data_IF_201238125335
#
_entry.id   IF_201238125335
#
_cell.length_a   1.000
_cell.length_b   1.000
_cell.length_c   1.000
_cell.angle_alpha   90.00
_cell.angle_beta   90.00
_cell.angle_gamma   90.00
#
_symmetry.space_group_name_H-M   'P 1'
#
loop_
_entity.id
_entity.type
_entity.pdbx_description
1 polymer ?
#
# COMPACT_ATOMS: atom_id res chain seq x y z
N UNK A 1 11.32 22.19 16.79
CA UNK A 1 12.35 21.43 17.48
C UNK A 1 13.78 21.01 16.60
N UNK A 2 14.35 20.93 17.09
CA UNK A 2 16.07 20.56 15.99
C UNK A 2 15.61 19.09 16.12
N UNK A 3 16.49 18.44 14.40
CA UNK A 3 16.05 17.35 14.34
C UNK A 3 16.47 16.85 15.53
N UNK A 4 17.74 17.01 16.11
CA UNK A 4 18.76 16.41 17.34
C UNK A 4 17.77 15.86 18.55
N UNK A 5 16.76 17.29 19.08
CA UNK A 5 15.72 16.69 20.05
C UNK A 5 15.10 15.63 19.54
N UNK A 6 14.39 15.66 18.28
CA UNK A 6 13.37 14.62 18.07
C UNK A 6 13.84 13.26 17.41
N UNK A 7 15.31 13.35 17.18
CA UNK A 7 16.27 12.03 17.16
C UNK A 7 16.15 11.35 18.30
N UNK A 8 16.10 12.72 19.70
CA UNK A 8 16.39 11.69 21.47
C UNK A 8 15.53 11.52 21.49
N UNK A 9 14.07 12.04 21.61
CA UNK A 9 13.11 11.73 22.05
C UNK A 9 12.37 10.51 20.99
N UNK A 10 12.28 10.39 20.17
CA UNK A 10 12.19 9.07 19.56
C UNK A 10 12.99 8.04 20.37
N UNK A 11 14.45 7.83 20.31
CA UNK A 11 15.26 6.96 20.57
C UNK A 11 14.46 6.60 22.22
N UNK A 12 14.22 7.27 23.11
CA UNK A 12 13.67 7.82 24.59
C UNK A 12 12.23 6.96 24.45
N UNK A 13 11.72 7.09 23.64
CA UNK A 13 9.92 6.62 23.42
C UNK A 13 9.81 5.07 23.86
N UNK A 14 9.22 4.63 24.85
CA UNK A 14 9.20 3.28 25.09
C UNK A 14 7.96 2.76 24.34
N UNK A 15 7.10 3.44 23.05
CA UNK A 15 6.31 2.88 22.50
C UNK A 15 7.27 2.50 20.85
N UNK A 16 8.90 2.88 20.90
CA UNK A 16 9.21 2.46 19.97
C UNK A 16 9.75 1.21 19.57
N UNK A 17 9.50 0.14 18.57
CA UNK A 17 9.57 -1.08 18.72
C UNK A 17 11.51 -1.29 18.78
N UNK A 18 11.98 -2.77 19.90
CA UNK A 18 13.17 -2.60 19.63
C UNK A 18 14.00 -3.17 18.93
N UNK A 19 13.61 -2.98 17.75
CA UNK A 19 14.28 -2.98 16.02
C UNK A 19 14.82 -1.78 15.56
N UNK A 20 13.30 -0.82 15.70
CA UNK A 20 13.60 0.41 14.96
C UNK A 20 14.87 1.09 15.85
N UNK A 21 14.69 0.59 17.54
CA UNK A 21 15.67 1.75 18.59
C UNK A 21 16.47 1.08 18.21
N UNK A 22 16.99 0.24 18.07
CA UNK A 22 18.63 -0.26 17.47
C UNK A 22 19.21 -0.16 16.36
N UNK A 23 18.24 0.13 15.23
CA UNK A 23 18.67 1.00 14.20
C UNK A 23 19.03 2.97 14.30
N UNK A 24 18.03 3.23 15.23
CA UNK A 24 18.60 4.57 15.58
C UNK A 24 19.65 4.58 15.97
N UNK A 25 20.10 3.75 17.33
CA UNK A 25 20.86 4.04 17.86
C UNK A 25 22.30 3.41 16.98
N UNK A 26 22.17 2.77 15.90
CA UNK A 26 23.60 2.69 14.54
C UNK A 26 24.16 3.54 14.35
N UNK A 27 22.93 4.84 14.24
CA UNK A 27 23.06 6.06 13.62
C UNK A 27 23.42 7.20 14.78
N UNK A 28 23.57 7.01 15.61
CA UNK A 28 24.01 7.54 16.81
C UNK A 28 24.77 8.92 16.63
N UNK A 29 26.10 8.42 15.85
CA UNK A 29 27.45 8.86 15.33
C UNK A 29 27.18 10.19 14.35
N UNK A 30 26.38 9.86 13.73
CA UNK A 30 26.00 10.30 12.13
C UNK A 30 25.34 11.19 12.06
N UNK A 31 25.39 12.32 12.19
CA UNK A 31 24.64 13.42 12.11
C UNK A 31 23.97 13.45 10.76
N UNK A 32 24.88 12.99 9.44
CA UNK A 32 24.00 13.48 8.20
C UNK A 32 22.74 12.26 8.20
N UNK A 33 22.78 11.41 9.02
CA UNK A 33 22.03 10.50 8.52
C UNK A 33 20.75 10.94 9.81
N UNK A 34 21.22 11.25 11.05
CA UNK A 34 20.15 11.75 11.64
C UNK A 34 19.23 13.25 11.04
N UNK A 35 19.98 13.77 10.65
CA UNK A 35 19.36 15.18 10.08
C UNK A 35 18.81 14.57 8.62
N UNK A 36 18.79 13.77 8.24
CA UNK A 36 18.36 13.29 7.08
C UNK A 36 16.82 12.47 7.38
N UNK A 37 16.59 11.88 8.44
CA UNK A 37 15.46 11.13 8.94
C UNK A 37 14.49 11.74 10.24
N UNK A 38 15.29 13.11 10.56
CA UNK A 38 14.79 13.69 11.20
C UNK A 38 14.66 15.44 11.04
N UNK A 39 15.36 15.73 9.95
CA UNK A 39 15.44 17.04 9.87
C UNK A 39 13.98 17.84 8.83
N UNK A 40 13.21 16.67 8.68
CA UNK A 40 11.99 17.12 7.66
C UNK A 40 11.23 16.11 8.02
N UNK A 41 10.02 15.81 7.82
CA UNK A 41 8.88 14.46 7.02
C UNK A 41 8.74 14.13 5.74
N UNK A 42 8.16 13.21 5.66
CA UNK A 42 7.70 12.22 4.86
C UNK A 42 7.03 12.88 3.56
N UNK A 43 7.14 13.74 2.73
CA UNK A 43 5.87 14.90 2.31
C UNK A 43 4.75 13.22 1.27
N UNK A 44 3.56 13.82 1.96
CA UNK A 44 2.59 13.01 1.04
C UNK A 44 2.04 14.18 0.27
N UNK A 45 2.85 13.58 -1.32
CA UNK A 45 2.59 14.12 -2.07
C UNK A 45 1.49 14.20 -3.01
N UNK A 46 0.98 14.22 -4.12
CA UNK A 46 -0.43 14.53 -4.67
C UNK A 46 -1.24 13.18 -4.51
N UNK A 47 -1.00 11.96 -3.78
CA UNK A 47 -1.91 11.05 -3.97
C UNK A 47 -1.11 10.20 -2.84
N UNK A 48 -0.49 10.54 -1.77
CA UNK A 48 0.64 9.75 -1.49
C UNK A 48 1.69 9.67 -1.09
N UNK A 49 2.47 9.05 -0.14
CA UNK A 49 4.04 9.14 -0.06
C UNK A 49 4.54 7.90 -0.66
N UNK A 50 6.48 8.32 -0.87
CA UNK A 50 7.86 7.55 -1.12
C UNK A 50 8.45 7.70 -0.57
N UNK A 51 9.44 6.69 0.20
CA UNK A 51 10.59 7.14 1.15
C UNK A 51 11.37 5.57 0.90
N UNK A 52 12.80 6.35 1.36
CA UNK A 52 13.68 4.58 1.99
C UNK A 52 13.38 4.23 2.99
N UNK A 53 13.17 2.95 3.00
CA UNK A 53 12.51 2.59 4.10
C UNK A 53 13.53 2.62 5.37
N UNK A 54 13.06 2.59 6.71
CA UNK A 54 13.78 2.96 7.75
C UNK A 54 13.29 3.63 8.73
N UNK A 55 13.91 3.68 10.16
CA UNK A 55 12.90 4.53 11.04
C UNK A 55 13.38 6.21 11.09
N UNK A 56 12.72 6.66 11.15
CA UNK A 56 12.50 8.11 11.27
C UNK A 56 11.29 8.53 10.72
N UNK A 57 11.02 10.14 10.71
CA UNK A 57 10.22 11.40 10.19
C UNK A 57 9.66 11.23 8.73
N UNK A 58 10.80 11.26 8.16
CA UNK A 58 11.34 11.52 6.89
C UNK A 58 11.63 9.79 5.57
N UNK A 59 11.13 8.49 6.85
CA UNK A 59 11.57 7.57 6.09
C UNK A 59 10.22 6.66 6.03
N UNK A 60 10.15 5.85 4.86
CA UNK A 60 9.10 4.39 4.92
C UNK A 60 9.13 3.69 6.11
N UNK A 61 7.91 3.69 6.78
CA UNK A 61 7.97 2.72 8.46
C UNK A 61 6.57 2.28 8.52
N UNK A 62 6.76 1.60 10.00
CA UNK A 62 4.69 1.22 10.04
C UNK A 62 4.64 2.50 10.48
N UNK A 63 5.13 3.57 11.39
CA UNK A 63 5.04 5.17 12.07
C UNK A 63 3.98 5.99 11.02
N UNK A 64 5.06 5.98 10.17
CA UNK A 64 4.51 6.76 8.84
C UNK A 64 3.25 6.20 8.17
N UNK A 65 3.16 4.96 8.09
CA UNK A 65 2.14 4.27 7.46
C UNK A 65 0.72 4.86 8.05
N UNK A 66 0.87 4.38 9.77
CA UNK A 66 0.28 4.51 10.65
C UNK A 66 -0.86 6.20 9.86
N UNK A 67 0.38 6.77 10.58
CA UNK A 67 0.06 8.03 10.64
C UNK A 67 -1.06 8.64 9.40
N UNK A 68 -0.54 8.21 8.07
CA UNK A 68 -1.47 8.56 7.01
C UNK A 68 -2.29 7.94 7.22
N UNK A 69 -2.42 6.59 7.54
CA UNK A 69 -3.74 5.89 7.36
C UNK A 69 -5.07 6.70 8.49
N UNK A 70 -4.33 7.13 9.58
CA UNK A 70 -5.08 8.08 10.63
C UNK A 70 -5.50 9.01 9.74
N UNK A 71 -4.88 9.53 8.86
CA UNK A 71 -5.35 10.62 8.39
C UNK A 71 -6.60 10.62 7.43
N UNK A 72 -6.24 9.47 6.60
CA UNK A 72 -7.01 8.90 6.19
C UNK A 72 -8.88 8.51 6.66
N UNK A 73 -8.59 7.78 7.50
CA UNK A 73 -9.73 7.10 8.25
C UNK A 73 -10.49 8.73 8.77
N UNK A 74 -9.24 10.13 9.52
CA UNK A 74 -10.38 10.92 9.70
C UNK A 74 -11.05 11.53 8.67
N UNK A 75 -10.67 11.63 7.45
CA UNK A 75 -11.51 11.93 6.03
C UNK A 75 -12.44 10.99 5.75
N UNK A 76 -12.01 9.66 6.25
CA UNK A 76 -14.00 9.08 5.60
C UNK A 76 -14.45 9.36 6.69
N UNK A 77 -14.35 9.36 8.33
CA UNK A 77 -15.10 9.85 9.29
C UNK A 77 -16.23 11.34 8.80
N UNK A 78 -15.52 11.39 7.81
CA UNK A 78 -16.46 13.36 7.48
C UNK A 78 -17.46 13.46 6.51
N UNK A 79 -17.19 11.84 6.14
CA UNK A 79 -18.34 11.51 4.95
C UNK A 79 -19.34 11.10 5.50
N UNK A 80 -20.49 10.68 4.68
CA UNK A 80 -21.69 10.21 4.90
C UNK A 80 -21.93 9.06 5.50
N UNK A 81 -22.19 7.91 6.10
CA UNK A 81 -22.18 7.12 7.11
C UNK A 81 -22.06 5.51 6.43
N UNK A 82 -22.98 5.90 5.26
CA UNK A 82 -23.36 5.29 4.42
C UNK A 82 -21.83 4.82 3.30
N UNK A 83 -21.55 6.06 3.12
CA UNK A 83 -19.94 5.64 2.63
C UNK A 83 -18.65 5.06 3.51
N UNK A 84 -18.72 5.77 4.75
CA UNK A 84 -18.29 4.99 5.56
C UNK A 84 -18.20 3.67 5.76
N UNK A 85 -19.49 2.95 5.44
CA UNK A 85 -19.91 1.46 5.57
C UNK A 85 -19.49 0.87 4.00
N UNK A 86 -18.62 1.43 3.25
CA UNK A 86 -18.52 0.77 2.51
C UNK A 86 -16.90 0.47 2.51
N UNK A 87 -15.92 0.91 3.23
CA UNK A 87 -14.50 0.43 3.25
C UNK A 87 -13.61 0.73 2.72
N UNK A 88 -12.36 0.28 3.11
CA UNK A 88 -11.25 0.03 2.08
C UNK A 88 -10.82 -0.98 1.60
N UNK A 89 -9.85 -1.12 0.37
CA UNK A 89 -9.16 -2.06 0.29
C UNK A 89 -7.92 -1.88 0.08
N UNK A 90 -7.07 -2.80 0.53
CA UNK A 90 -5.42 -2.64 0.52
C UNK A 90 -4.97 -3.92 -0.24
N UNK A 91 -4.11 -3.35 -1.12
CA UNK A 91 -2.87 -4.14 -2.03
C UNK A 91 -1.65 -3.90 -1.42
N UNK A 92 -0.65 -4.61 -2.14
CA UNK A 92 0.65 -4.73 -1.69
C UNK A 92 0.95 -4.98 -2.55
N UNK A 93 2.94 -5.12 -3.10
CA UNK A 93 3.61 -5.34 -3.96
C UNK A 93 4.19 -6.43 -2.94
N UNK A 94 5.14 -6.80 -3.68
CA UNK A 94 6.61 -7.59 -3.50
C UNK A 94 8.00 -7.20 -2.37
N UNK A 95 7.97 -5.74 -2.30
CA UNK A 95 9.20 -5.02 -1.74
C UNK A 95 8.67 -5.74 -0.47
N UNK A 96 10.31 -5.30 0.19
CA UNK A 96 10.46 -5.57 2.17
C UNK A 96 9.70 -4.74 2.76
N UNK A 97 8.55 -4.96 3.57
CA UNK A 97 7.73 -4.40 4.77
C UNK A 97 6.72 -4.25 4.15
N UNK A 98 6.23 -4.52 2.43
CA UNK A 98 5.21 -4.11 2.34
C UNK A 98 3.82 -4.95 2.96
N UNK A 99 3.53 -6.35 2.87
CA UNK A 99 2.60 -6.62 3.48
C UNK A 99 2.40 -6.08 5.18
N UNK A 100 3.86 -6.02 6.25
CA UNK A 100 3.90 -5.74 6.91
C UNK A 100 2.77 -4.16 7.59
N UNK A 101 3.31 -3.24 6.05
CA UNK A 101 2.50 -2.05 6.08
C UNK A 101 1.50 -2.02 5.51
N UNK A 102 0.89 -2.60 4.64
CA UNK A 102 -0.69 -3.44 4.37
C UNK A 102 -1.57 -3.58 5.84
N UNK A 103 -1.01 -4.83 6.76
CA UNK A 103 -1.62 -5.33 7.85
C UNK A 103 -1.36 -4.33 8.70
N UNK A 104 -0.49 -3.22 8.91
CA UNK A 104 -0.61 -1.76 10.10
C UNK A 104 -1.66 -0.78 9.30
N UNK A 105 -1.85 -0.46 7.56
CA UNK A 105 -2.97 0.28 7.55
C UNK A 105 -4.38 -0.62 7.53
N UNK A 106 -4.17 -1.72 7.57
CA UNK A 106 -5.55 -2.23 7.85
C UNK A 106 -5.82 -2.27 9.86
N UNK A 107 -4.85 -2.36 10.46
CA UNK A 107 -5.58 -2.15 11.73
C UNK A 107 -5.76 -1.03 12.40
N UNK A 108 -5.19 -0.03 11.62
CA UNK A 108 -5.26 1.42 11.76
C UNK A 108 -7.26 1.61 11.38
N UNK A 109 -7.32 0.91 10.26
CA UNK A 109 -8.63 1.45 9.69
C UNK A 109 -9.41 0.93 10.69
N UNK A 110 -9.22 -0.54 10.90
CA UNK A 110 -9.97 -1.27 12.22
C UNK A 110 -10.38 -0.97 13.25
N UNK A 111 -9.34 -0.02 13.69
CA UNK A 111 -9.45 0.61 15.12
C UNK A 111 -10.18 1.60 15.47
N UNK A 112 -10.33 2.55 14.06
CA UNK A 112 -11.26 3.95 13.87
C UNK A 112 -12.92 3.56 13.12
N UNK A 113 -13.30 1.98 13.16
CA UNK A 113 -14.29 1.13 12.64
C UNK A 113 -14.31 1.71 11.65
N UNK A 114 -13.77 1.58 10.59
CA UNK A 114 -13.83 0.96 9.25
C UNK A 114 -12.90 -0.50 8.61
N UNK A 115 -14.14 -1.11 7.81
CA UNK A 115 -13.91 -2.02 7.46
C UNK A 115 -12.60 -2.14 6.37
N UNK A 116 -11.70 -3.03 6.43
CA UNK A 116 -10.44 -3.12 5.86
C UNK A 116 -10.62 -4.59 4.86
N UNK A 117 -10.68 -4.52 3.82
CA UNK A 117 -10.48 -5.56 2.77
C UNK A 117 -9.00 -6.04 2.26
N UNK A 118 -8.31 -6.70 2.93
CA UNK A 118 -7.05 -6.95 2.70
C UNK A 118 -6.53 -8.36 1.64
N UNK A 119 -5.77 -7.72 0.61
CA UNK A 119 -5.04 -9.12 -0.18
C UNK A 119 -4.74 -10.12 0.70
N UNK A 120 -4.74 -11.05 0.54
CA UNK A 120 -3.63 -12.27 1.12
C UNK A 120 -2.65 -12.45 0.70
N UNK A 121 -2.56 -12.03 -0.85
CA UNK A 121 -0.87 -12.16 -1.06
C UNK A 121 -0.75 -11.02 -2.69
N UNK A 122 0.35 -11.02 -2.69
CA UNK A 122 0.46 -9.95 -3.63
C UNK A 122 -0.32 -9.21 -4.85
N UNK A 123 -0.89 -7.89 -5.13
CA UNK A 123 -1.01 -8.08 -6.26
C UNK A 123 -1.08 -6.66 -6.88
N UNK A 124 -0.67 -6.41 -8.12
CA UNK A 124 -0.94 -5.43 -8.73
C UNK A 124 -1.44 -4.10 -8.98
N UNK A 125 -1.02 -2.49 -9.08
CA UNK A 125 -1.65 -1.65 -9.57
C UNK A 125 -3.22 -1.61 -9.92
N UNK A 126 -2.92 -2.37 -10.96
CA UNK A 126 -4.28 -2.86 -11.86
C UNK A 126 -5.15 -3.51 -10.81
N UNK A 127 -5.20 -4.92 -10.54
CA UNK A 127 -6.58 -5.49 -9.74
C UNK A 127 -6.69 -4.90 -8.48
N UNK A 128 -5.76 -3.66 -7.56
CA UNK A 128 -6.80 -2.60 -6.50
C UNK A 128 -7.86 -2.08 -7.05
N UNK A 129 -6.67 -1.49 -8.46
CA UNK A 129 -7.91 -0.29 -9.04
C UNK A 129 -9.43 -0.87 -9.39
N UNK A 130 -9.07 -2.42 -10.09
CA UNK A 130 -10.68 -3.00 -10.35
C UNK A 130 -11.39 -3.41 -9.19
N UNK A 131 -10.72 -3.90 -7.55
CA UNK A 131 -10.76 -4.44 -6.24
C UNK A 131 -11.49 -3.39 -5.91
N UNK A 132 -11.59 -2.26 -6.06
CA UNK A 132 -12.42 -1.00 -5.36
C UNK A 132 -13.67 -0.85 -6.16
N UNK A 133 -13.40 -0.60 -7.36
CA UNK A 133 -14.83 -0.81 -8.46
C UNK A 133 -15.91 -1.48 -7.65
N UNK A 134 -15.19 -3.08 -7.85
CA UNK A 134 -15.76 -4.27 -7.88
C UNK A 134 -16.91 -4.37 -6.42
N UNK A 135 -15.70 -4.00 -5.22
CA UNK A 135 -16.26 -4.16 -3.93
C UNK A 135 -17.04 -3.11 -3.64
N UNK A 136 -17.20 -1.90 -4.66
CA UNK A 136 -17.75 -0.58 -4.46
C UNK A 136 -17.21 -0.16 -3.06
N UNK A 137 -15.67 0.25 -2.68
CA UNK A 137 -15.49 0.54 -1.78
C UNK A 137 -15.03 2.11 -1.49
N UNK A 138 -15.20 2.99 -0.43
CA UNK A 138 -14.65 4.14 -0.49
C UNK A 138 -13.20 4.68 -0.93
N UNK A 139 -12.70 3.83 -0.82
CA UNK A 139 -11.39 4.08 -0.94
C UNK A 139 -10.30 3.01 -1.52
N UNK A 140 -9.27 2.75 -1.93
CA UNK A 140 -8.23 1.74 -2.11
C UNK A 140 -6.55 2.67 -1.41
N UNK A 141 -5.93 1.75 -0.96
CA UNK A 141 -4.20 1.92 -0.18
C UNK A 141 -3.85 0.44 -1.15
N UNK A 142 -2.36 1.37 -1.88
CA UNK A 142 -1.49 0.42 -2.02
C UNK A 142 -0.16 0.80 -1.97
N UNK A 143 0.11 0.10 -0.89
CA UNK A 143 1.67 -0.57 -0.53
C UNK A 143 2.96 -0.83 -2.19
N UNK A 144 3.39 0.61 -2.38
CA UNK A 144 4.58 0.28 -3.43
C UNK A 144 5.35 1.60 -3.49
N UNK A 145 6.56 1.08 -3.87
CA UNK A 145 7.64 2.19 -4.74
C UNK A 145 7.47 1.89 -6.49
N UNK A 146 6.73 1.37 -6.91
CA UNK A 146 6.61 1.00 -8.23
C UNK A 146 8.14 0.59 -8.94
N UNK A 147 8.80 1.42 -9.64
CA UNK A 147 9.83 0.99 -10.30
C UNK A 147 10.96 1.53 -9.56
N UNK A 148 10.84 2.29 -8.74
CA UNK A 148 12.37 3.05 -7.27
C UNK A 148 12.89 1.70 -7.08
N UNK A 149 14.36 1.88 -6.68
CA UNK A 149 15.34 1.01 -5.96
C UNK A 149 14.69 -0.21 -4.41
N UNK A 150 15.51 -0.78 -4.31
CA UNK A 150 14.54 -2.39 -3.51
C UNK A 150 14.79 -1.35 -2.01
N UNK A 151 15.55 -0.15 -1.50
CA UNK A 151 15.18 0.66 -0.35
C UNK A 151 13.95 1.07 0.11
N UNK A 152 13.28 1.77 -1.36
CA UNK A 152 12.55 2.27 -1.41
C UNK A 152 11.23 1.37 -1.12
N UNK A 153 10.02 2.25 -0.34
CA UNK A 153 8.35 1.67 -0.43
C UNK A 153 7.90 2.71 -0.84
N UNK A 154 6.54 2.55 -0.60
CA UNK A 154 5.58 3.60 -0.63
C UNK A 154 4.09 3.69 -0.14
N UNK A 155 3.02 4.52 -0.21
CA UNK A 155 1.68 4.36 -0.24
C UNK A 155 0.92 5.35 -1.01
N UNK A 156 -0.04 4.46 -1.65
CA UNK A 156 -0.89 5.42 -2.32
C UNK A 156 -2.64 5.15 -2.36
N UNK A 157 -2.97 6.27 -2.29
CA UNK A 157 -4.50 6.23 -2.09
C UNK A 157 -5.17 6.47 -3.44
N UNK A 158 -6.54 5.59 -3.69
CA UNK A 158 -7.43 5.05 -4.08
C UNK A 158 -8.38 5.95 -4.07
N UNK A 159 -9.39 6.52 -4.40
CA UNK A 159 -10.73 7.20 -4.45
C UNK A 159 -11.37 6.13 -4.93
N UNK A 160 -13.10 6.46 -5.07
CA UNK A 160 -14.04 4.94 -5.18
C UNK A 160 -14.26 4.68 -6.72
N UNK A 161 -13.61 5.43 -7.56
CA UNK A 161 -13.84 5.36 -8.85
C UNK A 161 -12.42 4.56 -9.55
N UNK A 162 -11.44 4.02 -8.55
CA UNK A 162 -10.96 3.07 -8.66
C UNK A 162 -9.26 4.01 -9.28
N UNK A 163 -9.47 5.32 -9.21
CA UNK A 163 -8.23 6.10 -9.72
C UNK A 163 -7.07 6.57 -8.60
N UNK A 164 -5.88 7.17 -8.89
CA UNK A 164 -5.13 8.03 -7.61
C UNK A 164 -6.17 8.93 -7.12
N UNK A 165 -6.23 9.19 -5.27
CA UNK A 165 -7.43 10.23 -5.23
C UNK A 165 -6.99 11.56 -5.48
N UNK A 166 -8.11 12.60 -5.71
CA UNK A 166 -8.18 13.44 -6.33
C UNK A 166 -7.29 14.51 -5.54
N UNK A 167 -6.64 15.81 -6.46
CA UNK A 167 -5.92 16.59 -5.56
C UNK A 167 -6.71 17.24 -4.09
N UNK A 168 -7.91 17.64 -4.56
CA UNK A 168 -8.85 17.97 -3.33
C UNK A 168 -9.23 16.98 -2.54
N UNK A 169 -9.41 15.93 -2.45
CA UNK A 169 -8.82 14.65 -1.38
C UNK A 169 -8.10 14.70 -0.83
N UNK A 170 -7.25 14.65 -1.63
CA UNK A 170 -5.72 14.45 -0.96
C UNK A 170 -5.10 15.46 -0.21
N UNK A 171 -5.40 16.70 -0.20
CA UNK A 171 -5.03 17.86 0.48
C UNK A 171 -6.20 18.05 1.85
N UNK A 172 -7.39 17.58 2.08
CA UNK A 172 -8.26 16.89 3.24
C UNK A 172 -7.30 16.33 4.04
N UNK A 173 -7.02 15.39 3.36
CA UNK A 173 -6.40 13.74 4.03
C UNK A 173 -5.16 14.64 4.31
N UNK A 174 -4.35 15.31 3.86
CA UNK A 174 -2.96 15.92 4.09
C UNK A 174 -3.15 16.65 5.31
N UNK A 175 -4.31 17.45 5.55
CA UNK A 175 -4.51 18.29 6.58
C UNK A 175 -5.41 17.58 8.00
N UNK A 176 -5.37 16.38 7.70
CA UNK A 176 -5.59 15.50 8.98
C UNK A 176 -4.16 15.16 9.46
N UNK A 177 -3.57 14.46 8.44
CA UNK A 177 -2.19 13.88 8.60
C UNK A 177 -1.28 14.62 9.84
N UNK A 178 -1.49 16.19 9.22
CA UNK A 178 -0.80 17.13 9.58
C UNK A 178 -1.03 17.74 10.94
N UNK A 179 -2.05 17.47 11.59
CA UNK A 179 -2.66 17.45 13.01
C UNK A 179 -1.86 16.26 14.02
N UNK A 180 -1.59 15.11 13.73
CA UNK A 180 -0.42 14.31 14.17
C UNK A 180 0.64 14.51 14.12
N UNK A 181 0.80 15.07 15.12
CA UNK A 181 2.32 15.58 15.73
C UNK A 181 3.21 14.52 16.18
N UNK A 182 2.35 13.47 17.16
CA UNK A 182 3.18 12.47 17.73
C UNK A 182 2.89 11.13 16.97
N UNK A 183 3.86 10.56 16.08
CA UNK A 183 4.08 9.79 15.08
C UNK A 183 3.83 8.48 16.02
N UNK A 184 4.14 8.17 17.17
CA UNK A 184 4.14 6.92 18.00
C UNK A 184 2.83 6.78 18.31
N UNK A 185 2.09 7.81 18.59
CA UNK A 185 0.55 7.78 19.03
C UNK A 185 -0.47 7.04 18.19
N UNK A 186 -0.05 6.59 17.10
CA UNK A 186 -1.17 5.93 16.50
C UNK A 186 -1.17 4.68 16.69
N UNK A 187 -2.69 4.09 17.20
CA UNK A 187 -3.10 2.76 17.17
C UNK A 187 -3.63 2.09 16.29
N UNK A 188 -3.44 0.48 16.07
CA UNK A 188 -4.01 -0.33 14.87
C UNK A 188 -4.39 -1.54 16.32
N UNK A 189 -5.55 -2.21 15.15
CA UNK A 189 -5.80 -3.70 15.72
C UNK A 189 -6.21 -4.77 14.99
N UNK A 190 -4.86 -5.43 14.58
CA UNK A 190 -4.75 -6.12 13.50
C UNK A 190 -5.28 -7.44 13.77
N UNK A 191 -6.17 -7.35 14.86
CA UNK A 191 -6.77 -8.62 15.32
C UNK A 191 -8.54 -8.10 14.75
N UNK A 192 -8.53 -7.43 14.71
CA UNK A 192 -10.00 -6.81 14.44
C UNK A 192 -10.68 -7.42 13.23
N UNK A 193 -12.52 -8.04 13.95
CA UNK A 193 -13.09 -8.69 12.74
C UNK A 193 -13.18 -7.96 11.45
N UNK A 194 -13.34 -6.48 11.54
CA UNK A 194 -13.27 -5.85 10.29
C UNK A 194 -11.76 -5.83 9.20
N UNK A 195 -11.35 -6.60 9.63
CA UNK A 195 -9.92 -7.26 8.78
C UNK A 195 -10.82 -8.13 7.85
N UNK A 196 -10.65 -8.03 6.79
CA UNK A 196 -11.36 -9.31 6.09
C UNK A 196 -10.92 -9.67 4.82
N UNK A 197 -10.52 -11.18 4.97
CA UNK A 197 -9.37 -11.24 2.75
C UNK A 197 -10.62 -10.07 2.20
N UNK A 198 -10.05 -10.26 1.16
CA UNK A 198 -10.52 -9.84 -0.33
C UNK A 198 -10.90 -11.31 -1.22
N UNK A 199 -12.15 -11.02 -1.46
CA UNK A 199 -13.14 -11.86 -2.05
C UNK A 199 -12.20 -12.87 -3.66
N UNK A 200 -12.16 -13.85 -3.53
CA UNK A 200 -11.06 -14.73 -4.51
C UNK A 200 -12.21 -14.20 -5.90
N UNK A 201 -13.50 -13.77 -6.05
CA UNK A 201 -13.87 -13.66 -7.11
C UNK A 201 -13.56 -12.15 -7.83
N UNK A 202 -13.15 -11.74 -7.17
CA UNK A 202 -12.25 -10.51 -7.29
C UNK A 202 -11.13 -10.37 -8.28
N UNK A 203 -10.36 -11.74 -8.33
CA UNK A 203 -9.28 -12.21 -9.22
C UNK A 203 -9.96 -13.02 -10.56
N UNK A 204 -11.17 -13.48 -9.82
CA UNK A 204 -11.60 -14.38 -11.02
C UNK A 204 -11.95 -13.31 -11.96
N UNK A 205 -12.97 -12.37 -11.50
CA UNK A 205 -13.78 -11.76 -12.62
C UNK A 205 -12.68 -10.53 -13.16
N UNK A 206 -11.78 -10.14 -12.42
CA UNK A 206 -10.77 -9.56 -13.24
C UNK A 206 -9.96 -10.06 -14.32
N UNK A 207 -9.50 -11.63 -14.27
CA UNK A 207 -9.16 -12.20 -15.35
C UNK A 207 -9.81 -12.34 -16.67
N UNK A 208 -11.18 -12.97 -16.33
CA UNK A 208 -12.50 -12.68 -17.25
C UNK A 208 -12.56 -11.36 -18.07
N UNK A 209 -12.17 -10.16 -17.30
CA UNK A 209 -12.66 -8.68 -18.01
C UNK A 209 -11.31 -8.57 -18.51
N UNK A 210 -9.94 -9.12 -18.21
CA UNK A 210 -8.65 -9.15 -19.35
C UNK A 210 -9.09 -9.70 -20.64
N UNK A 211 -9.54 -11.34 -20.35
CA UNK A 211 -9.93 -12.37 -21.62
C UNK A 211 -10.67 -11.06 -22.58
N UNK A 212 -12.13 -10.41 -21.91
CA UNK A 212 -12.79 -9.71 -23.00
C UNK A 212 -11.88 -9.10 -24.10
N UNK A 213 -11.12 -8.19 -23.41
CA UNK A 213 -10.12 -7.12 -24.09
C UNK A 213 -8.84 -8.10 -25.16
N UNK A 214 -9.18 -9.46 -25.14
CA UNK A 214 -8.35 -10.08 -26.72
C UNK A 214 -8.40 -9.72 -27.77
N UNK A 215 -7.77 -8.85 -28.05
CA UNK A 215 -8.21 -8.60 -29.87
C UNK A 215 -8.26 -9.55 -30.99
N UNK A 216 -7.91 -10.25 -30.67
CA UNK A 216 -7.63 -11.73 -32.25
C UNK A 216 -7.76 -12.96 -31.36
N UNK A 217 -8.89 -13.41 -30.72
CA UNK A 217 -9.35 -14.83 -30.58
C UNK A 217 -8.60 -15.92 -31.40
N UNK A 218 -9.50 -15.53 -32.27
CA UNK A 218 -8.78 -16.38 -33.71
C UNK A 218 -7.12 -16.76 -33.69
N UNK A 219 -6.67 -15.48 -33.66
CA UNK A 219 -4.88 -15.64 -33.87
C UNK A 219 -4.16 -16.70 -32.72
N UNK A 220 -5.02 -15.68 -31.37
CA UNK A 220 -4.41 -16.98 -29.93
C UNK A 220 -4.83 -18.15 -30.30
N UNK A 221 -6.13 -19.09 -30.49
CA UNK A 221 -6.65 -20.08 -30.48
C UNK A 221 -6.10 -21.07 -31.46
N UNK A 222 -5.66 -20.46 -32.44
CA UNK A 222 -4.47 -20.78 -34.07
C UNK A 222 -3.33 -21.31 -33.58
N UNK A 223 -2.34 -20.19 -32.93
CA UNK A 223 -1.20 -19.99 -32.55
C UNK A 223 -0.79 -19.97 -31.09
N UNK A 224 -1.34 -19.99 -30.61
CA UNK A 224 -0.91 -19.76 -29.12
C UNK A 224 -0.57 -21.06 -28.10
N UNK A 225 -0.99 -22.32 -28.47
CA UNK A 225 -0.27 -23.51 -28.23
C UNK A 225 1.10 -23.82 -28.95
N UNK A 226 1.60 -23.24 -30.12
CA UNK A 226 2.72 -23.60 -30.92
C UNK A 226 3.72 -22.32 -30.53
N UNK A 227 3.35 -21.36 -29.42
CA UNK A 227 3.94 -20.26 -29.16
C UNK A 227 4.88 -20.73 -28.35
N UNK A 228 6.17 -20.08 -28.32
CA UNK A 228 7.10 -20.36 -27.39
C UNK A 228 7.31 -19.22 -26.70
N UNK A 229 6.83 -18.86 -25.70
CA UNK A 229 6.78 -17.96 -24.74
C UNK A 229 7.80 -18.28 -23.31
N UNK A 230 8.56 -16.88 -23.06
CA UNK A 230 9.37 -17.32 -22.06
C UNK A 230 9.22 -15.96 -21.16
N UNK A 231 8.47 -15.72 -19.73
CA UNK A 231 7.86 -14.63 -19.10
C UNK A 231 8.75 -14.84 -17.48
N UNK A 232 9.13 -13.68 -17.48
CA UNK A 232 9.62 -13.54 -15.85
C UNK A 232 9.27 -12.43 -15.18
N UNK A 233 8.85 -12.49 -14.65
CA UNK A 233 8.03 -10.84 -13.58
C UNK A 233 9.27 -10.41 -13.30
N UNK A 234 10.84 -10.94 -12.61
CA UNK A 234 11.57 -10.40 -12.32
C UNK A 234 11.57 -10.43 -10.46
N UNK A 235 11.22 -8.87 -10.19
CA UNK A 235 10.66 -8.81 -8.67
C UNK A 235 9.44 -8.11 -8.63
N UNK A 236 8.39 -8.05 -9.72
CA UNK A 236 7.48 -7.90 -10.03
C UNK A 236 5.68 -8.70 -9.16
N UNK A 237 5.05 -7.83 -9.31
CA UNK A 237 3.70 -8.38 -8.79
C UNK A 237 2.81 -8.95 -10.08
N UNK A 238 3.27 -9.19 -11.35
CA UNK A 238 2.99 -9.84 -12.09
C UNK A 238 2.95 -12.06 -12.38
N UNK A 239 3.79 -12.18 -11.35
CA UNK A 239 3.31 -13.74 -11.13
C UNK A 239 2.54 -14.79 -11.69
N UNK A 240 1.67 -14.43 -10.89
CA UNK A 240 0.40 -15.16 -10.41
C UNK A 240 -0.99 -14.42 -11.81
N UNK A 241 -0.79 -12.92 -12.00
CA UNK A 241 -2.46 -12.61 -12.93
C UNK A 241 -1.59 -12.92 -14.11
N UNK A 242 -0.51 -12.74 -14.38
CA UNK A 242 -0.06 -12.74 -16.15
C UNK A 242 0.23 -14.57 -16.24
N UNK A 243 0.74 -15.33 -15.34
CA UNK A 243 0.50 -16.58 -15.93
C UNK A 243 -0.73 -17.05 -15.94
N UNK A 244 -1.42 -16.84 -15.15
CA UNK A 244 -3.13 -17.41 -15.08
C UNK A 244 -3.76 -16.72 -16.54
N UNK A 245 -3.72 -15.63 -16.87
CA UNK A 245 -4.38 -15.07 -18.16
C UNK A 245 -3.63 -15.61 -19.26
N UNK A 246 -2.52 -15.79 -19.40
CA UNK A 246 -1.65 -16.82 -20.33
C UNK A 246 -2.58 -17.59 -20.83
N UNK A 247 -2.24 -18.64 -19.50
CA UNK A 247 -2.41 -20.09 -19.25
C UNK A 247 -3.83 -20.13 -19.52
N UNK A 248 -4.52 -20.02 -19.22
CA UNK A 248 -6.54 -19.60 -19.29
C UNK A 248 -6.90 -18.89 -21.17
N UNK A 249 -5.72 -18.30 -21.40
CA UNK A 249 -5.97 -18.21 -22.69
C UNK A 249 -5.28 -19.14 -23.84
N UNK A 250 -4.93 -20.34 -23.50
CA UNK A 250 -4.14 -21.64 -24.14
C UNK A 250 -2.62 -21.20 -24.85
N UNK A 251 -2.22 -20.12 -24.26
CA UNK A 251 -0.79 -20.12 -24.32
C UNK A 251 0.61 -20.93 -23.65
N UNK A 252 0.94 -21.51 -23.94
CA UNK A 252 2.36 -22.07 -22.65
C UNK A 252 3.42 -20.99 -22.82
N UNK A 253 3.33 -21.27 -21.35
CA UNK A 253 4.43 -20.05 -20.71
C UNK A 253 5.46 -21.03 -20.04
N UNK A 254 6.68 -20.19 -19.85
CA UNK A 254 7.69 -21.10 -19.16
C UNK A 254 8.24 -20.03 -18.48
N UNK A 255 7.92 -20.39 -17.10
CA UNK A 255 8.27 -18.41 -16.46
C UNK A 255 9.62 -19.01 -15.96
N UNK A 256 10.39 -17.76 -15.85
CA UNK A 256 12.22 -18.04 -15.22
C UNK A 256 12.33 -17.01 -14.43
#
# INVERSE_FOLDING_TARGET
MSYQSIYEAWLADPRLAAADKAELESIASDEKEKEYRFGGELEFGTAGMRGIIGCGMNMMNVYTVMRATQGLSEYIKTLPASDQAKGVVISYDTRRNSRLFAEKAAGVLAKNGIKAYLFDDVHPVPMLSYAVRYLGTIAGIMITASHNPKEYNGYKVYGEDGAQMSPEATKIVVGFIEKITDYLSVAGDETSSLIVPVPKEVDDTYIEALKKLTLSKEAVEKCGKDLKLVYTPVHGSGYVPVTRILKELGINVTVV
#
